data_IF_986776544688
#
_entry.id   IF_986776544688
#
_cell.length_a   1.000
_cell.length_b   1.000
_cell.length_c   1.000
_cell.angle_alpha   90.00
_cell.angle_beta   90.00
_cell.angle_gamma   90.00
#
_symmetry.space_group_name_H-M   'P 1'
#
loop_
_entity.id
_entity.type
_entity.pdbx_description
1 polymer ?
#
# COMPACT_ATOMS: atom_id res chain seq x y z
N UNK A 1 8.43 8.92 32.66
CA UNK A 1 7.38 8.78 32.43
C UNK A 1 6.91 7.64 31.82
N UNK A 2 6.43 6.61 32.60
CA UNK A 2 6.27 5.30 32.33
C UNK A 2 5.35 4.93 31.85
N UNK A 3 5.56 4.37 30.59
CA UNK A 3 3.94 3.84 29.69
C UNK A 3 3.16 3.12 30.39
N UNK A 4 2.16 3.68 30.45
CA UNK A 4 0.55 2.28 31.03
C UNK A 4 1.06 1.02 30.63
N UNK A 5 0.81 0.00 32.12
CA UNK A 5 1.56 -1.35 32.27
C UNK A 5 0.02 -2.26 31.55
N UNK A 6 -0.79 -1.93 31.69
CA UNK A 6 -1.80 -2.78 30.67
C UNK A 6 -2.96 -1.84 30.24
N UNK A 7 -3.17 -1.47 29.03
CA UNK A 7 -3.97 -0.22 28.38
C UNK A 7 -5.43 -1.31 28.77
N UNK A 8 -6.47 -0.99 29.42
CA UNK A 8 -7.92 -0.80 29.95
C UNK A 8 -8.50 -0.35 28.79
N UNK A 9 -8.94 -1.33 27.96
CA UNK A 9 -9.54 -1.13 26.62
C UNK A 9 -10.83 -0.20 26.85
N UNK A 10 -11.73 -0.50 27.62
CA UNK A 10 -13.13 0.26 28.20
C UNK A 10 -12.39 1.79 28.47
N UNK A 11 -12.16 2.01 29.33
CA UNK A 11 -11.63 3.07 29.98
C UNK A 11 -10.62 3.93 29.00
N UNK A 12 -9.63 3.40 28.30
CA UNK A 12 -8.99 4.27 27.18
C UNK A 12 -10.06 4.76 26.01
N UNK A 13 -10.81 4.25 25.99
CA UNK A 13 -11.92 4.45 24.69
C UNK A 13 -12.77 5.48 25.41
N UNK A 14 -13.12 5.46 26.67
CA UNK A 14 -14.21 6.60 26.95
C UNK A 14 -13.28 7.94 27.31
N UNK A 15 -12.61 7.81 27.46
CA UNK A 15 -11.39 8.88 28.04
C UNK A 15 -11.05 10.06 26.74
N UNK A 16 -11.12 9.00 25.44
CA UNK A 16 -10.69 9.62 23.82
C UNK A 16 -11.84 9.72 23.49
N UNK A 17 -13.21 9.30 23.53
CA UNK A 17 -14.64 9.63 22.68
C UNK A 17 -14.82 10.75 23.02
N UNK A 18 -14.30 11.05 24.87
CA UNK A 18 -14.34 12.54 25.42
C UNK A 18 -13.63 13.56 24.73
N UNK A 19 -12.79 13.60 24.54
CA UNK A 19 -11.30 14.27 24.01
C UNK A 19 -12.33 14.98 22.62
N UNK A 20 -12.79 14.35 21.88
CA UNK A 20 -13.04 14.94 20.87
C UNK A 20 -12.09 15.25 19.09
N UNK A 21 -10.98 14.08 19.83
CA UNK A 21 -9.40 14.18 18.59
C UNK A 21 -9.46 14.22 17.26
N UNK A 22 -9.24 14.94 16.46
CA UNK A 22 -9.43 14.58 14.90
C UNK A 22 -8.16 13.59 14.69
N UNK A 23 -7.46 13.08 16.02
CA UNK A 23 -6.39 12.04 16.13
C UNK A 23 -7.29 10.52 16.19
N UNK A 24 -8.25 10.87 16.74
CA UNK A 24 -8.83 9.56 17.70
C UNK A 24 -9.11 8.21 16.99
N UNK A 25 -9.29 8.47 15.22
CA UNK A 25 -9.20 6.68 14.61
C UNK A 25 -7.51 6.28 14.70
N UNK A 26 -6.56 7.12 14.63
CA UNK A 26 -5.18 6.81 14.71
C UNK A 26 -5.26 6.12 16.20
N UNK A 27 -5.35 7.20 17.11
CA UNK A 27 -5.19 6.14 18.65
C UNK A 27 -5.38 5.22 19.17
N UNK A 28 -7.08 4.96 18.64
CA UNK A 28 -8.42 3.55 18.64
C UNK A 28 -7.46 2.86 18.20
N UNK A 29 -6.93 2.75 16.79
CA UNK A 29 -6.16 1.78 15.90
C UNK A 29 -4.52 1.29 16.97
N UNK A 30 -4.00 2.20 17.42
CA UNK A 30 -3.21 1.82 18.16
C UNK A 30 -3.25 1.08 19.21
N UNK A 31 -4.17 1.37 20.25
CA UNK A 31 -4.89 1.03 21.00
C UNK A 31 -5.18 -0.64 21.04
N UNK A 32 -5.77 -0.74 19.82
CA UNK A 32 -6.69 -2.25 19.48
C UNK A 32 -5.77 -2.90 18.74
N UNK A 33 -4.80 -2.31 18.48
CA UNK A 33 -3.43 -3.05 17.54
C UNK A 33 -2.67 -3.81 18.92
N UNK A 34 -1.74 -2.63 19.77
CA UNK A 34 -1.33 -2.99 20.99
C UNK A 34 -2.11 -3.96 21.58
N UNK A 35 -3.46 -3.77 22.12
CA UNK A 35 -4.23 -4.76 22.70
C UNK A 35 -4.15 -6.19 22.67
N UNK A 36 -4.30 -6.53 21.00
CA UNK A 36 -4.33 -7.63 19.98
C UNK A 36 -3.02 -8.54 20.30
N UNK A 37 -2.00 -7.67 19.83
CA UNK A 37 -0.74 -8.17 20.09
C UNK A 37 -0.13 -8.60 21.10
N UNK A 38 -0.62 -7.92 22.65
CA UNK A 38 -0.77 -8.70 23.97
C UNK A 38 -1.62 -9.77 24.21
N UNK A 39 -2.62 -9.80 23.92
CA UNK A 39 -3.29 -11.18 24.14
C UNK A 39 -2.51 -12.31 23.07
N UNK A 40 -2.11 -12.11 21.76
CA UNK A 40 -1.95 -12.89 21.40
C UNK A 40 0.06 -13.77 21.79
N UNK A 41 0.19 -12.33 22.82
CA UNK A 41 1.48 -12.83 22.83
C UNK A 41 1.20 -13.84 24.41
N UNK A 42 0.46 -13.40 25.29
CA UNK A 42 -0.01 -14.06 26.28
C UNK A 42 -0.70 -15.45 25.81
N UNK A 43 -1.12 -15.67 24.98
CA UNK A 43 -1.27 -17.12 24.57
C UNK A 43 -0.49 -18.03 24.19
N UNK A 44 0.48 -17.51 23.64
CA UNK A 44 1.99 -18.19 23.58
C UNK A 44 2.90 -17.80 24.60
N UNK A 45 3.04 -17.45 25.70
CA UNK A 45 3.64 -17.19 26.29
C UNK A 45 2.66 -18.52 27.68
N UNK A 46 1.56 -18.31 27.53
CA UNK A 46 1.11 -19.28 28.58
C UNK A 46 0.39 -18.88 30.00
N UNK A 47 0.58 -17.58 29.97
CA UNK A 47 0.50 -16.62 31.33
C UNK A 47 0.67 -15.28 30.39
N UNK A 48 -0.31 -14.77 31.56
CA UNK A 48 -0.47 -13.20 31.52
C UNK A 48 0.54 -12.19 32.05
N UNK A 49 0.71 -10.61 31.63
CA UNK A 49 2.06 -9.90 31.84
C UNK A 49 1.82 -10.02 33.35
N UNK A 50 3.27 -10.62 33.87
CA UNK A 50 3.81 -10.68 35.10
C UNK A 50 2.85 -11.70 36.12
N UNK A 51 2.18 -12.19 35.47
CA UNK A 51 1.82 -13.19 36.13
C UNK A 51 2.42 -14.32 36.77
N UNK A 52 2.07 -14.93 37.67
CA UNK A 52 3.02 -16.22 38.69
C UNK A 52 2.14 -17.49 38.35
N UNK A 53 2.32 -17.92 37.18
CA UNK A 53 1.87 -18.78 36.69
C UNK A 53 2.66 -20.49 36.29
N UNK A 54 2.74 -21.64 37.00
CA UNK A 54 3.83 -22.66 36.97
C UNK A 54 3.49 -23.50 35.24
N UNK A 55 2.33 -22.88 34.69
CA UNK A 55 2.17 -23.20 33.16
C UNK A 55 3.20 -22.33 32.32
N UNK A 56 3.64 -21.15 32.59
CA UNK A 56 4.09 -19.74 32.02
C UNK A 56 5.51 -20.82 30.77
N UNK A 57 5.13 -21.20 29.78
CA UNK A 57 6.37 -21.51 28.88
C UNK A 57 7.25 -20.04 28.81
N UNK A 58 7.21 -19.18 28.41
CA UNK A 58 7.87 -17.94 27.89
C UNK A 58 7.51 -16.95 28.49
N UNK A 59 8.45 -15.49 28.58
CA UNK A 59 7.99 -14.20 29.25
C UNK A 59 7.97 -13.03 28.30
N UNK A 60 7.79 -12.37 28.39
CA UNK A 60 7.77 -10.92 27.46
C UNK A 60 9.02 -10.17 28.47
N UNK A 61 9.72 -9.28 27.55
CA UNK A 61 10.90 -8.91 27.80
C UNK A 61 10.86 -7.08 27.06
N UNK A 62 9.73 -6.65 27.57
CA UNK A 62 9.35 -5.10 27.07
C UNK A 62 9.18 -4.96 25.20
N UNK A 63 9.08 -4.27 24.70
CA UNK A 63 8.80 -3.76 23.60
C UNK A 63 9.55 -3.55 22.63
N UNK A 64 9.48 -3.00 21.21
CA UNK A 64 10.63 -2.45 19.94
C UNK A 64 8.96 -1.92 19.30
N UNK A 65 9.70 -0.25 19.30
CA UNK A 65 8.96 0.54 18.36
C UNK A 65 8.60 0.13 17.09
N UNK A 66 7.38 -0.02 16.34
CA UNK A 66 7.66 -0.12 15.14
C UNK A 66 6.58 0.68 14.28
N UNK A 67 6.87 1.57 13.01
CA UNK A 67 5.91 2.30 12.70
C UNK A 67 4.55 1.48 11.54
N UNK A 68 3.61 1.69 11.68
CA UNK A 68 2.58 1.22 10.53
C UNK A 68 2.02 2.36 9.76
N UNK A 69 1.79 2.22 8.81
CA UNK A 69 1.21 3.52 8.10
C UNK A 69 -0.13 2.66 7.26
N UNK A 70 -1.06 3.63 8.29
CA UNK A 70 -2.77 3.52 7.70
C UNK A 70 -3.22 4.64 6.80
N UNK A 71 -4.88 4.13 6.40
CA UNK A 71 -5.27 5.43 5.95
C UNK A 71 -5.63 6.08 7.25
N UNK A 72 -5.34 5.83 8.32
CA UNK A 72 -5.91 6.64 9.49
C UNK A 72 -4.42 7.74 9.99
N UNK A 73 -2.98 7.29 8.82
CA UNK A 73 -1.95 7.67 9.21
C UNK A 73 -1.36 7.08 9.68
N UNK A 74 0.28 7.68 9.84
CA UNK A 74 1.35 6.50 11.03
C UNK A 74 1.27 6.25 11.87
N UNK A 75 0.97 5.28 12.76
CA UNK A 75 0.36 4.75 14.42
C UNK A 75 2.54 4.41 14.49
N UNK A 76 2.60 4.49 15.86
CA UNK A 76 3.88 4.00 16.44
C UNK A 76 3.25 2.27 17.62
N UNK A 77 3.93 1.07 16.84
CA UNK A 77 3.39 -0.12 17.78
C UNK A 77 4.29 -0.78 18.88
N UNK A 78 3.92 -0.97 19.50
CA UNK A 78 4.82 -1.18 20.48
C UNK A 78 4.45 -2.93 20.49
N UNK A 79 5.46 -3.47 19.75
CA UNK A 79 5.57 -4.84 19.32
C UNK A 79 6.32 -5.28 20.55
N UNK A 80 5.54 -6.19 21.21
CA UNK A 80 6.24 -7.54 22.20
C UNK A 80 7.81 -8.44 21.72
N UNK A 81 8.41 -8.23 22.66
CA UNK A 81 9.38 -8.71 22.80
C UNK A 81 9.64 -10.06 23.58
N UNK A 82 9.52 -11.15 23.48
CA UNK A 82 10.15 -12.20 24.30
C UNK A 82 10.87 -13.13 24.45
N UNK A 83 11.62 -13.39 25.55
CA UNK A 83 13.07 -13.68 26.13
C UNK A 83 13.21 -15.00 25.15
N UNK A 84 12.79 -15.75 25.12
CA UNK A 84 12.93 -16.85 24.21
C UNK A 84 12.20 -16.60 22.74
N UNK A 85 13.20 -16.90 21.53
CA UNK A 85 12.78 -16.33 19.38
C UNK A 85 12.35 -15.25 19.70
N UNK A 86 11.32 -14.65 18.76
CA UNK A 86 11.12 -13.74 18.43
C UNK A 86 9.45 -13.61 18.03
N UNK A 87 8.77 -13.03 18.53
CA UNK A 87 7.56 -12.07 17.96
C UNK A 87 7.27 -11.59 17.07
N UNK A 88 6.70 -12.11 16.01
CA UNK A 88 6.08 -10.98 15.00
C UNK A 88 4.63 -10.91 14.21
N UNK A 89 3.90 -9.84 14.84
CA UNK A 89 1.95 -10.43 14.25
C UNK A 89 2.03 -10.51 13.04
N UNK A 90 2.14 -11.60 12.19
CA UNK A 90 1.93 -11.97 10.80
C UNK A 90 0.34 -12.06 10.20
N UNK A 91 -0.38 -11.16 11.49
CA UNK A 91 -1.72 -11.24 11.55
C UNK A 91 -1.58 -9.58 10.58
N UNK A 92 -1.32 -8.80 10.65
CA UNK A 92 -1.20 -7.53 11.07
C UNK A 92 -0.37 -6.76 10.21
N UNK A 93 0.88 -7.50 9.75
CA UNK A 93 2.39 -6.71 9.56
C UNK A 93 2.82 -7.17 8.40
N UNK A 94 3.17 -7.02 7.60
CA UNK A 94 3.95 -7.77 6.67
C UNK A 94 5.51 -7.82 6.52
N UNK A 95 6.08 -8.64 6.59
CA UNK A 95 7.55 -8.17 6.80
C UNK A 95 8.15 -7.59 5.44
N UNK A 96 9.22 -6.46 5.94
CA UNK A 96 9.70 -5.46 4.89
C UNK A 96 9.16 -4.15 4.64
N UNK A 97 7.46 -4.47 5.18
CA UNK A 97 6.69 -3.41 4.13
C UNK A 97 6.14 -2.25 5.87
N UNK A 98 6.07 -0.91 5.48
CA UNK A 98 5.72 -0.47 6.72
C UNK A 98 4.17 -0.05 6.35
N UNK A 99 2.98 -0.01 5.62
CA UNK A 99 2.11 0.30 4.97
C UNK A 99 0.81 -1.21 5.10
N UNK A 100 -0.10 -0.80 5.20
CA UNK A 100 -0.88 -1.61 5.43
C UNK A 100 -1.65 -1.83 3.45
N UNK A 101 -2.21 -2.52 3.12
CA UNK A 101 -2.65 -2.86 2.34
C UNK A 101 -4.00 -1.84 1.71
N UNK A 102 -4.58 -1.27 2.41
CA UNK A 102 -5.53 -0.70 2.01
C UNK A 102 -5.26 0.68 1.27
N UNK A 103 -4.03 1.06 2.15
CA UNK A 103 -3.77 2.38 1.74
C UNK A 103 -2.45 2.27 0.63
N UNK A 104 -2.14 1.20 0.17
CA UNK A 104 -1.13 0.79 -0.93
C UNK A 104 -2.30 0.73 -2.34
N UNK A 105 -3.15 0.10 -1.94
CA UNK A 105 -4.78 0.07 -2.79
C UNK A 105 -4.64 1.57 -3.02
N UNK A 106 -5.22 2.48 -2.30
CA UNK A 106 -5.48 4.03 -2.90
C UNK A 106 -4.43 5.07 -3.67
N UNK A 107 -2.68 4.24 -3.32
CA UNK A 107 -2.24 5.15 -3.86
C UNK A 107 -1.67 4.37 -5.26
N UNK A 108 -2.80 3.23 -5.75
CA UNK A 108 -2.17 2.47 -6.97
C UNK A 108 -3.71 3.18 -7.44
N UNK A 109 -4.83 3.61 -7.18
CA UNK A 109 -5.61 4.05 -7.88
C UNK A 109 -5.52 5.62 -8.20
N UNK A 110 -4.53 6.37 -7.44
CA UNK A 110 -4.09 7.68 -7.75
C UNK A 110 -3.60 7.45 -8.96
N UNK A 111 -2.51 6.42 -8.88
CA UNK A 111 -1.47 6.19 -10.26
C UNK A 111 -2.11 6.10 -11.27
N UNK A 112 -3.21 5.19 -11.54
CA UNK A 112 -4.26 5.15 -12.03
C UNK A 112 -4.68 6.05 -13.11
N UNK A 113 -5.63 6.80 -11.98
CA UNK A 113 -6.00 8.08 -12.31
C UNK A 113 -5.30 9.59 -13.21
N UNK A 114 -3.94 9.41 -12.79
CA UNK A 114 -3.24 10.57 -13.25
C UNK A 114 -2.98 11.15 -12.51
N UNK A 115 -2.86 11.07 -10.89
CA UNK A 115 -2.92 11.59 -9.81
C UNK A 115 -0.87 11.54 -10.10
N UNK A 116 -0.45 12.90 -9.64
CA UNK A 116 0.81 13.43 -9.37
C UNK A 116 1.57 12.30 -8.66
N UNK A 117 2.86 11.62 -8.86
CA UNK A 117 3.43 11.44 -7.65
C UNK A 117 3.32 12.29 -6.17
N UNK A 118 3.78 13.62 -6.72
CA UNK A 118 3.82 14.89 -5.19
C UNK A 118 2.43 14.85 -5.15
N UNK A 119 1.63 14.87 -5.78
CA UNK A 119 0.34 15.20 -5.07
C UNK A 119 -0.45 14.00 -4.31
N UNK A 120 0.41 12.48 -4.12
CA UNK A 120 -0.16 11.82 -3.41
C UNK A 120 0.27 11.76 -2.66
N UNK A 121 1.97 12.07 -2.50
CA UNK A 121 2.75 12.68 -1.15
C UNK A 121 2.15 13.22 -0.71
N UNK A 122 1.09 14.40 -0.82
CA UNK A 122 1.07 15.67 -0.45
C UNK A 122 -0.72 15.28 0.29
N UNK A 123 -1.31 14.41 -0.07
CA UNK A 123 -2.50 13.97 0.37
C UNK A 123 -2.10 13.02 1.37
N UNK A 124 -0.88 11.99 1.41
CA UNK A 124 -0.65 11.23 2.05
C UNK A 124 0.32 12.08 3.73
N UNK A 125 0.51 12.98 3.59
CA UNK A 125 1.07 13.58 4.26
C UNK A 125 0.07 14.61 4.94
N UNK A 126 -0.75 15.10 4.17
CA UNK A 126 -2.86 15.63 5.51
C UNK A 126 -3.43 14.84 5.32
N UNK A 127 -3.20 13.40 5.43
CA UNK A 127 -3.80 12.34 6.00
C UNK A 127 -3.03 11.80 7.29
N UNK A 128 -1.58 12.05 7.89
CA UNK A 128 -0.12 12.12 8.78
C UNK A 128 0.06 10.66 8.71
N UNK A 129 0.08 10.55 7.29
CA UNK A 129 1.34 9.55 7.05
C UNK A 129 2.70 9.78 7.09
N UNK A 130 3.50 9.87 7.84
CA UNK A 130 4.60 10.17 7.86
C UNK A 130 5.81 10.35 6.45
N UNK A 131 5.76 9.10 5.22
CA UNK A 131 6.07 9.25 4.65
C UNK A 131 5.98 7.97 3.75
N UNK A 132 5.71 8.24 2.37
CA UNK A 132 5.51 7.35 1.07
C UNK A 132 6.64 7.32 0.20
N UNK A 133 7.23 6.38 0.81
CA UNK A 133 8.56 5.88 -0.09
C UNK A 133 8.30 5.82 -1.74
N UNK A 134 9.23 6.39 -2.27
CA UNK A 134 9.28 5.89 -3.57
C UNK A 134 9.43 4.52 -4.44
N UNK A 135 9.88 4.17 -3.29
CA UNK A 135 10.27 2.47 -3.61
C UNK A 135 8.91 1.41 -3.62
N UNK A 136 7.60 2.00 -2.87
CA UNK A 136 6.64 1.34 -2.82
C UNK A 136 5.86 2.21 -3.49
N UNK A 137 5.83 2.87 -4.06
CA UNK A 137 5.20 3.60 -5.09
C UNK A 137 5.31 2.43 -6.54
N UNK A 138 6.95 2.56 -6.62
CA UNK A 138 7.56 1.73 -7.53
C UNK A 138 7.11 0.11 -7.84
N UNK A 139 7.33 -0.57 -6.64
CA UNK A 139 7.27 -1.70 -5.97
C UNK A 139 5.63 -1.87 -6.68
N UNK A 140 4.20 -1.06 -6.74
CA UNK A 140 3.42 -1.05 -6.40
C UNK A 140 3.08 -0.99 -8.61
N UNK A 141 3.64 -0.24 -8.76
CA UNK A 141 4.19 -0.12 -10.75
C UNK A 141 4.64 -1.30 -11.00
N UNK A 142 5.37 -1.90 -10.39
CA UNK A 142 5.78 -2.88 -11.16
C UNK A 142 4.39 -4.17 -10.83
N UNK A 143 4.04 -4.39 -9.74
CA UNK A 143 3.13 -5.26 -10.37
C UNK A 143 1.86 -4.90 -11.49
N UNK A 144 1.53 -3.75 -11.80
CA UNK A 144 0.58 -3.33 -12.60
C UNK A 144 1.35 -3.67 -14.31
N UNK A 145 2.88 -3.75 -14.00
CA UNK A 145 3.47 -4.09 -15.42
C UNK A 145 3.43 -5.30 -15.78
N UNK A 146 3.36 -6.06 -14.84
CA UNK A 146 2.78 -7.53 -15.34
C UNK A 146 1.11 -7.79 -16.39
N UNK A 147 0.56 -6.91 -15.88
CA UNK A 147 -1.11 -6.65 -15.91
C UNK A 147 -0.93 -6.01 -17.36
N UNK A 148 -0.41 -5.24 -17.17
CA UNK A 148 -0.10 -4.66 -19.00
C UNK A 148 0.74 -5.16 -19.80
N UNK A 149 1.72 -6.24 -19.12
CA UNK A 149 2.16 -6.78 -20.72
C UNK A 149 1.05 -8.14 -21.17
N UNK A 150 0.58 -8.49 -20.28
CA UNK A 150 -0.04 -9.95 -20.15
C UNK A 150 -1.29 -9.34 -21.08
N UNK A 151 -2.07 -7.64 -21.07
CA UNK A 151 -3.14 -6.84 -21.65
C UNK A 151 -2.37 -7.02 -23.07
N UNK A 152 -1.31 -6.49 -23.40
CA UNK A 152 -0.42 -6.07 -24.58
C UNK A 152 -0.24 -7.57 -25.59
N UNK A 153 0.44 -8.37 -24.83
CA UNK A 153 0.21 -9.56 -25.66
C UNK A 153 -1.02 -10.84 -26.14
N UNK A 154 -1.92 -9.78 -25.48
CA UNK A 154 -2.97 -10.97 -25.41
C UNK A 154 -3.76 -11.27 -26.87
N UNK A 155 -4.34 -12.49 -27.00
CA UNK A 155 -4.93 -12.95 -28.45
C UNK A 155 -6.25 -11.75 -28.57
N UNK A 156 -6.27 -11.31 -30.03
CA UNK A 156 -7.19 -9.96 -30.32
C UNK A 156 -8.75 -11.42 -30.89
N UNK A 157 -8.42 -12.53 -30.09
CA UNK A 157 -9.37 -13.85 -31.24
C UNK A 157 -11.63 -13.27 -30.64
N UNK A 158 -11.46 -11.92 -29.86
CA UNK A 158 -12.45 -11.74 -29.71
C UNK A 158 -13.68 -11.21 -30.65
N UNK A 159 -13.06 -11.29 -31.84
CA UNK A 159 -13.71 -10.73 -33.33
C UNK A 159 -14.59 -11.40 -33.52
N UNK A 160 -15.55 -10.76 -34.72
CA UNK A 160 -14.87 -10.01 -35.41
C UNK A 160 -14.55 -8.72 -35.11
N UNK A 161 -13.95 -8.02 -35.60
CA UNK A 161 -13.58 -6.49 -35.41
C UNK A 161 -14.13 -5.96 -36.74
N UNK A 162 -15.10 -5.12 -36.40
CA UNK A 162 -15.57 -4.53 -37.87
C UNK A 162 -14.84 -3.17 -38.22
N UNK A 163 -14.23 -2.50 -37.18
CA UNK A 163 -13.64 -0.79 -37.62
C UNK A 163 -12.40 -0.96 -36.61
N UNK A 164 -11.64 -0.37 -37.15
CA UNK A 164 -10.54 -0.46 -36.06
C UNK A 164 -9.51 1.25 -36.77
N UNK A 165 -8.68 1.92 -35.69
CA UNK A 165 -8.36 2.84 -35.98
C UNK A 165 -7.60 2.73 -34.88
N UNK A 166 -6.32 3.69 -35.61
CA UNK A 166 -4.91 4.38 -35.17
C UNK A 166 -4.87 6.07 -34.30
N UNK A 167 -4.42 6.09 -33.65
CA UNK A 167 -4.06 7.45 -33.40
C UNK A 167 -2.87 7.53 -32.54
N UNK A 168 -2.27 8.54 -32.64
CA UNK A 168 -0.70 9.43 -31.82
C UNK A 168 -1.07 10.30 -31.07
N UNK A 169 -0.81 10.44 -29.44
CA UNK A 169 -0.65 10.96 -28.46
C UNK A 169 1.30 11.55 -28.35
N UNK A 170 1.89 12.02 -29.25
CA UNK A 170 3.26 12.83 -28.70
C UNK A 170 2.93 13.51 -27.21
N UNK A 171 4.72 13.10 -26.29
CA UNK A 171 4.98 13.47 -25.28
C UNK A 171 6.40 13.20 -25.34
N UNK A 172 6.86 14.07 -24.24
CA UNK A 172 8.01 14.34 -23.79
C UNK A 172 7.94 13.75 -22.93
N UNK A 173 9.65 12.69 -23.36
CA UNK A 173 10.05 12.06 -22.32
C UNK A 173 11.45 11.94 -21.79
N UNK A 174 12.25 12.02 -20.95
CA UNK A 174 13.50 11.48 -20.40
C UNK A 174 14.06 10.35 -20.91
N UNK A 175 14.63 10.07 -22.10
CA UNK A 175 15.74 8.97 -22.46
C UNK A 175 16.99 9.47 -22.47
N UNK A 176 17.61 8.65 -21.89
CA UNK A 176 19.51 8.77 -22.02
C UNK A 176 19.67 10.05 -21.35
N UNK A 177 19.18 10.46 -20.49
CA UNK A 177 19.27 12.20 -20.07
C UNK A 177 19.07 13.38 -21.15
N UNK A 178 18.26 12.85 -21.61
CA UNK A 178 17.90 13.98 -22.80
C UNK A 178 16.49 13.58 -23.01
N UNK A 179 15.41 15.10 -23.13
CA UNK A 179 14.23 14.77 -23.39
C UNK A 179 13.81 15.09 -24.93
N UNK A 180 13.28 14.16 -25.18
CA UNK A 180 12.84 13.19 -26.26
C UNK A 180 11.21 13.29 -26.46
N UNK A 181 11.04 13.29 -28.13
CA UNK A 181 9.44 13.13 -28.60
C UNK A 181 9.16 11.81 -28.49
N UNK A 182 8.51 11.36 -27.57
CA UNK A 182 8.09 9.69 -28.24
C UNK A 182 6.30 9.92 -28.12
N UNK A 183 6.05 9.20 -29.64
CA UNK A 183 4.85 8.62 -30.04
C UNK A 183 3.78 7.70 -29.10
N UNK A 184 3.08 7.99 -28.31
CA UNK A 184 1.91 6.67 -27.96
C UNK A 184 0.98 6.36 -29.15
N UNK A 185 1.11 5.62 -29.76
CA UNK A 185 0.33 5.02 -30.52
C UNK A 185 -1.00 4.08 -29.90
N UNK A 186 -1.92 4.80 -30.25
CA UNK A 186 -3.20 3.61 -29.65
C UNK A 186 -4.19 3.11 -30.17
N UNK A 187 -4.20 1.71 -30.92
CA UNK A 187 -5.44 1.01 -31.89
C UNK A 187 -6.65 1.02 -30.93
N UNK A 188 -7.94 1.78 -31.57
CA UNK A 188 -8.54 1.14 -31.10
C UNK A 188 -9.75 0.83 -31.70
N UNK A 189 -10.55 -0.60 -31.73
CA UNK A 189 -11.85 -1.19 -32.71
C UNK A 189 -13.12 -1.39 -32.09
N UNK A 190 -13.97 -1.80 -33.36
CA UNK A 190 -15.55 -1.57 -32.83
C UNK A 190 -15.44 -3.12 -32.79
N UNK A 191 -15.86 -3.77 -31.74
CA UNK A 191 -16.89 -5.39 -31.95
C UNK A 191 -17.94 -5.53 -33.05
N UNK A 192 -18.15 -6.52 -33.44
CA UNK A 192 -19.35 -6.67 -33.99
C UNK A 192 -20.74 -6.53 -33.38
N UNK A 193 -20.62 -6.28 -31.86
CA UNK A 193 -21.71 -5.63 -31.01
C UNK A 193 -21.79 -4.66 -31.36
N UNK A 194 -20.62 -3.72 -32.00
CA UNK A 194 -20.74 -2.37 -31.88
C UNK A 194 -20.26 -1.51 -30.18
N UNK A 195 -19.32 -2.10 -29.74
CA UNK A 195 -18.64 -2.10 -28.42
C UNK A 195 -17.10 -1.63 -28.90
N UNK A 196 -16.69 -0.34 -28.32
CA UNK A 196 -15.70 0.03 -28.62
C UNK A 196 -14.42 -0.63 -27.36
N UNK A 197 -13.71 -1.09 -28.19
CA UNK A 197 -12.16 -0.86 -27.05
C UNK A 197 -10.82 -0.95 -27.54
N UNK A 198 -10.01 -0.55 -26.66
CA UNK A 198 -8.92 -0.28 -26.92
C UNK A 198 -7.90 -1.98 -27.23
N UNK A 199 -7.29 -2.10 -28.63
CA UNK A 199 -6.91 -3.43 -28.98
C UNK A 199 -5.21 -3.44 -28.60
N UNK A 200 -5.11 -2.22 -28.74
CA UNK A 200 -3.44 -1.61 -28.89
C UNK A 200 -2.81 -0.93 -28.28
N UNK A 201 -1.71 -0.56 -27.59
CA UNK A 201 -0.65 0.61 -27.20
C UNK A 201 1.22 0.38 -26.84
N UNK A 202 1.71 0.81 -27.76
CA UNK A 202 2.53 0.94 -28.22
C UNK A 202 3.57 2.34 -28.09
N UNK A 203 4.67 2.40 -27.84
CA UNK A 203 5.05 4.15 -27.66
C UNK A 203 6.68 3.84 -28.35
N UNK A 204 6.76 4.41 -29.40
CA UNK A 204 7.84 4.97 -30.65
C UNK A 204 8.75 6.05 -30.12
N UNK A 205 9.93 5.79 -30.03
CA UNK A 205 10.74 7.20 -29.74
C UNK A 205 10.84 7.69 -31.42
N UNK A 206 10.63 9.36 -31.60
CA UNK A 206 10.75 9.49 -32.72
C UNK A 206 11.55 9.41 -33.83
N UNK A 207 12.58 9.52 -33.63
CA UNK A 207 13.57 9.20 -34.25
C UNK A 207 13.65 7.86 -34.80
N UNK A 208 12.74 7.45 -34.92
CA UNK A 208 12.27 5.40 -35.48
C UNK A 208 11.62 5.28 -36.81
N UNK A 209 11.04 6.85 -37.18
CA UNK A 209 10.64 7.46 -38.40
C UNK A 209 11.43 7.64 -39.51
N UNK A 210 12.83 6.83 -39.65
CA UNK A 210 13.88 7.42 -41.06
C UNK A 210 13.75 6.21 -42.31
N UNK A 211 13.35 5.09 -41.67
CA UNK A 211 13.57 3.54 -42.46
C UNK A 211 12.00 3.00 -42.36
N UNK A 212 12.15 2.83 -43.72
CA UNK A 212 10.39 1.55 -43.76
C UNK A 212 10.22 2.77 -45.12
#
# INVERSE_FOLDING_TARGET
>A
MTAPHSVSFPEVLEDYLASASPDLVRQMLTTFANALMSADVQEQCNAEYREVTPERVNRRNGYRPREWDTRAGTVELAVPRLREGSYFPEWLLERRRRSEQALMSVIATCYVRGVSTRRVEGIAKDLGVAQLSKSQVSNLVKHLDGQLDAWRNRPLDAGPYVFVWADALTMKVREDGRVVNIACLVAVAVTSEGRREVIGLDAVTSSGFHEG
#
